data_IF_127376200042
#
_entry.id   IF_127376200042
#
_cell.length_a   1.000
_cell.length_b   1.000
_cell.length_c   1.000
_cell.angle_alpha   90.00
_cell.angle_beta   90.00
_cell.angle_gamma   90.00
#
_symmetry.space_group_name_H-M   'P 1'
#
loop_
_entity.id
_entity.type
_entity.pdbx_description
1 polymer ?
#
# COMPACT_ATOMS: atom_id res chain seq x y z
N UNK A 1 6.08 15.01 12.60
CA UNK A 1 5.86 13.45 12.41
C UNK A 1 5.84 13.18 11.37
N UNK A 2 5.77 13.21 9.78
CA UNK A 2 6.18 11.87 8.73
C UNK A 2 7.92 12.00 8.83
N UNK A 3 8.75 12.80 8.60
CA UNK A 3 10.12 12.80 8.90
C UNK A 3 10.31 11.74 9.96
N UNK A 4 10.01 11.67 11.10
CA UNK A 4 10.02 10.31 12.33
C UNK A 4 9.51 8.75 11.77
N UNK A 5 7.93 9.16 11.23
CA UNK A 5 7.31 8.12 10.66
C UNK A 5 8.63 7.49 9.61
N UNK A 6 9.03 8.28 8.65
CA UNK A 6 10.12 7.91 7.37
C UNK A 6 11.19 7.09 7.62
N UNK A 7 11.90 7.64 9.12
CA UNK A 7 13.20 7.25 9.62
C UNK A 7 12.68 5.99 10.48
N UNK A 8 11.10 5.70 10.76
CA UNK A 8 11.77 4.94 11.85
C UNK A 8 11.01 3.43 10.38
N UNK A 9 10.26 3.59 9.25
CA UNK A 9 10.57 2.71 8.54
C UNK A 9 12.04 2.54 7.63
N UNK A 10 12.82 3.43 7.59
CA UNK A 10 13.96 3.64 7.06
C UNK A 10 15.21 2.72 7.99
N UNK A 11 14.87 2.85 9.23
CA UNK A 11 15.67 1.95 10.55
C UNK A 11 15.45 0.88 10.87
N UNK A 12 14.06 -0.01 10.02
CA UNK A 12 13.30 -1.02 10.65
C UNK A 12 14.30 -2.42 10.07
N UNK A 13 14.52 -3.63 10.62
CA UNK A 13 15.31 -3.97 10.09
C UNK A 13 15.13 -5.22 8.98
N UNK A 14 13.63 -5.55 8.63
CA UNK A 14 13.85 -5.78 7.15
C UNK A 14 13.56 -5.24 5.89
N UNK A 15 13.35 -3.35 6.05
CA UNK A 15 13.19 -2.68 5.18
C UNK A 15 14.27 -2.49 4.34
N UNK A 16 13.44 -2.79 2.79
CA UNK A 16 14.01 -2.72 1.56
C UNK A 16 13.61 -1.69 0.73
N UNK A 17 15.01 -1.08 -0.08
CA UNK A 17 14.22 -0.04 -0.81
C UNK A 17 13.22 0.23 -1.54
N UNK A 18 12.03 -0.77 -2.03
CA UNK A 18 11.04 -0.85 -2.61
C UNK A 18 9.93 -0.11 -1.15
N UNK A 19 10.21 -0.67 0.17
CA UNK A 19 9.23 -0.43 1.14
C UNK A 19 9.75 1.37 1.26
N UNK A 20 10.80 1.63 1.68
CA UNK A 20 11.34 3.69 1.71
C UNK A 20 10.47 4.20 0.56
N UNK A 21 10.72 3.54 -0.48
CA UNK A 21 9.85 4.25 -2.24
C UNK A 21 8.32 4.61 -1.88
N UNK A 22 7.91 3.55 -1.31
CA UNK A 22 6.25 3.34 -1.08
C UNK A 22 5.89 4.00 0.02
N UNK A 23 6.37 4.11 1.15
CA UNK A 23 6.50 4.90 2.31
C UNK A 23 6.65 6.30 1.87
N UNK A 24 7.68 6.60 1.38
CA UNK A 24 8.16 8.49 0.80
C UNK A 24 6.50 9.09 -0.26
N UNK A 25 6.54 7.89 -1.14
CA UNK A 25 5.21 8.09 -2.34
C UNK A 25 4.03 8.51 -0.90
N UNK A 26 3.75 7.58 -0.43
CA UNK A 26 2.18 7.47 0.50
C UNK A 26 2.64 9.41 1.86
N UNK A 27 3.58 9.19 2.12
CA UNK A 27 4.07 9.71 2.91
C UNK A 27 3.52 11.69 2.40
N UNK A 28 3.95 11.59 0.76
CA UNK A 28 3.52 12.94 0.10
C UNK A 28 2.18 13.32 0.52
N UNK A 29 1.02 12.38 0.90
CA UNK A 29 -0.38 12.82 1.35
C UNK A 29 -0.78 12.13 2.72
N UNK A 30 0.09 12.55 4.25
CA UNK A 30 -0.26 11.61 5.54
C UNK A 30 -1.52 11.64 6.10
N UNK A 31 -2.38 12.44 5.59
CA UNK A 31 -3.77 12.34 5.94
C UNK A 31 -5.34 11.79 5.16
N UNK A 32 -4.22 11.20 4.14
CA UNK A 32 -5.01 11.16 2.43
C UNK A 32 -5.35 9.27 2.85
N UNK A 33 -6.65 8.77 2.46
CA UNK A 33 -7.04 7.24 2.48
C UNK A 33 -6.77 6.71 0.99
N UNK A 34 -5.41 5.85 1.26
CA UNK A 34 -4.76 5.38 0.17
C UNK A 34 -5.89 4.35 -0.17
N UNK A 35 -5.94 3.93 -1.73
CA UNK A 35 -6.03 2.76 -2.25
C UNK A 35 -4.78 1.68 -2.45
N UNK A 36 -4.26 0.82 -2.57
CA UNK A 36 -3.37 0.54 -3.01
C UNK A 36 -2.85 0.22 -5.06
N UNK A 37 -4.07 0.87 -5.04
CA UNK A 37 -4.45 0.53 -6.70
C UNK A 37 -3.76 1.90 -7.33
N UNK A 38 -4.11 2.97 -6.10
CA UNK A 38 -3.40 4.43 -6.50
C UNK A 38 -1.65 4.17 -6.12
N UNK A 39 -1.49 3.75 -5.34
CA UNK A 39 0.33 3.53 -5.55
C UNK A 39 0.57 2.60 -6.31
N UNK A 40 -0.32 1.90 -7.02
CA UNK A 40 0.48 1.03 -8.53
C UNK A 40 0.36 1.58 -9.52
N UNK A 41 -0.20 2.82 -9.97
CA UNK A 41 -0.65 4.06 -10.80
C UNK A 41 0.46 4.87 -10.21
N UNK A 42 1.02 5.33 -9.21
CA UNK A 42 1.82 6.57 -8.93
C UNK A 42 2.97 5.80 -9.29
N UNK A 43 3.53 4.36 -8.67
CA UNK A 43 4.73 3.94 -8.75
C UNK A 43 5.05 2.66 -9.64
N UNK A 44 4.02 2.50 -10.84
CA UNK A 44 4.51 1.40 -12.18
C UNK A 44 5.56 1.72 -12.93
N UNK A 45 5.95 2.99 -13.25
CA UNK A 45 7.19 3.29 -14.11
C UNK A 45 8.59 3.27 -13.50
N UNK A 46 8.22 3.25 -11.75
CA UNK A 46 9.42 3.00 -10.81
C UNK A 46 9.86 1.34 -10.18
N UNK A 47 8.82 0.79 -10.36
CA UNK A 47 8.45 -0.92 -9.50
C UNK A 47 7.83 -1.40 -9.98
N UNK A 48 7.99 -2.53 -10.19
CA UNK A 48 7.04 -3.66 -10.36
C UNK A 48 5.82 -4.12 -9.36
N UNK A 49 4.59 -4.41 -9.72
CA UNK A 49 3.21 -4.23 -8.92
C UNK A 49 3.42 -5.29 -7.91
N UNK A 50 4.12 -6.47 -8.59
CA UNK A 50 4.50 -7.70 -7.39
C UNK A 50 5.40 -7.06 -6.45
N UNK A 51 6.55 -6.16 -6.21
CA UNK A 51 7.35 -5.53 -5.61
C UNK A 51 6.21 -4.83 -4.69
N UNK A 52 5.63 -3.90 -5.18
CA UNK A 52 5.17 -2.93 -4.30
C UNK A 52 3.68 -3.68 -3.58
N UNK A 53 3.20 -4.75 -4.25
CA UNK A 53 2.19 -5.88 -3.15
C UNK A 53 3.08 -6.19 -2.10
N UNK A 54 4.12 -6.65 -2.22
CA UNK A 54 4.81 -7.24 -0.95
C UNK A 54 5.47 -6.09 -0.15
N UNK A 55 5.54 -5.14 -0.27
CA UNK A 55 6.12 -4.02 0.50
C UNK A 55 5.07 -3.07 1.30
N UNK A 56 3.45 -3.52 0.38
CA UNK A 56 2.34 -2.99 1.23
C UNK A 56 2.54 -4.16 2.22
N UNK A 57 2.48 -5.01 1.80
CA UNK A 57 2.05 -6.12 3.41
C UNK A 57 3.20 -6.42 4.34
N UNK A 58 4.42 -5.65 4.12
CA UNK A 58 5.59 -5.71 5.15
C UNK A 58 5.46 -4.41 5.86
N UNK A 59 5.07 -3.48 5.34
CA UNK A 59 4.44 -1.90 6.03
C UNK A 59 3.25 -2.30 6.88
N UNK A 60 2.31 -3.09 6.04
CA UNK A 60 1.18 -3.65 6.92
C UNK A 60 1.48 -4.56 8.26
N UNK A 61 2.39 -5.75 7.61
CA UNK A 61 2.56 -6.51 9.14
C UNK A 61 3.76 -6.24 10.32
N UNK A 62 4.61 -4.57 9.80
CA UNK A 62 4.91 -4.03 10.85
C UNK A 62 4.73 -2.72 11.51
N UNK A 63 3.19 -3.01 10.64
CA UNK A 63 2.14 -1.83 11.75
C UNK A 63 2.62 -0.40 11.32
N UNK A 64 3.30 -0.38 10.33
CA UNK A 64 3.34 1.08 9.91
C UNK A 64 2.45 1.52 9.25
N UNK A 65 1.60 1.09 8.72
CA UNK A 65 -0.25 1.32 7.75
C UNK A 65 -0.51 0.43 8.42
N UNK A 66 -2.26 1.22 8.30
CA UNK A 66 -3.62 0.08 8.57
C UNK A 66 -4.38 -0.01 7.59
N UNK A 67 -4.44 -1.38 7.58
CA UNK A 67 -5.54 -1.38 6.95
C UNK A 67 -7.34 -1.06 7.14
N UNK A 68 -7.82 -0.57 6.49
CA UNK A 68 -9.41 -0.22 7.14
C UNK A 68 -10.24 -0.97 6.27
N UNK A 69 -10.29 -1.26 5.00
CA UNK A 69 -11.29 -2.14 3.82
C UNK A 69 -10.40 -3.07 3.32
N UNK A 70 -10.58 -4.10 2.99
CA UNK A 70 -10.46 -5.10 1.76
C UNK A 70 -11.32 -4.85 1.11
N UNK A 71 -11.44 -4.79 -0.27
CA UNK A 71 -12.24 -5.15 -1.14
C UNK A 71 -12.41 -6.07 -1.76
N UNK A 72 -13.39 -7.34 -1.13
CA UNK A 72 -13.65 -8.32 -1.52
C UNK A 72 -14.36 -8.09 -2.99
N UNK A 73 -13.93 -9.47 -4.07
CA UNK A 73 -14.36 -9.59 -5.20
C UNK A 73 -15.95 -10.15 -5.10
N UNK A 74 -17.32 -9.77 -5.21
CA UNK A 74 -18.66 -10.32 -5.28
C UNK A 74 -18.38 -11.13 -6.95
N UNK A 75 -17.90 -11.75 -6.84
CA UNK A 75 -17.84 -12.71 -8.08
C UNK A 75 -18.69 -13.58 -8.94
N UNK A 76 -19.55 -13.87 -7.50
CA UNK A 76 -20.75 -15.35 -7.15
C UNK A 76 -21.02 -15.89 -8.46
N UNK A 77 -20.97 -15.62 -10.14
CA UNK A 77 -21.33 -15.85 -11.16
C UNK A 77 -20.50 -16.43 -11.90
N UNK A 78 -20.05 -17.52 -12.46
CA UNK A 78 -19.64 -18.31 -13.51
C UNK A 78 -18.16 -17.63 -13.63
N UNK A 79 -17.23 -17.63 -15.31
CA UNK A 79 -16.03 -17.16 -15.44
C UNK A 79 -16.30 -15.61 -15.87
N UNK A 80 -16.68 -15.48 -15.48
CA UNK A 80 -17.27 -13.83 -15.57
C UNK A 80 -15.79 -12.91 -14.82
N UNK A 81 -14.62 -12.57 -15.41
CA UNK A 81 -13.61 -11.69 -14.75
C UNK A 81 -14.53 -10.93 -14.19
N UNK A 82 -14.10 -10.50 -13.03
CA UNK A 82 -14.62 -9.25 -12.29
C UNK A 82 -14.48 -7.91 -12.76
N UNK A 83 -15.24 -7.02 -13.46
CA UNK A 83 -14.87 -5.92 -14.08
C UNK A 83 -15.05 -4.82 -13.21
N UNK A 84 -15.11 -4.87 -11.62
CA UNK A 84 -14.67 -4.00 -11.12
C UNK A 84 -13.05 -3.51 -10.81
N UNK A 85 -12.18 -2.44 -11.06
CA UNK A 85 -10.99 -2.00 -10.89
C UNK A 85 -10.18 -2.19 -9.53
N UNK A 86 -11.64 -1.76 -8.66
CA UNK A 86 -11.05 -2.46 -7.09
C UNK A 86 -11.66 -3.46 -6.63
N UNK A 87 -11.86 -4.13 -7.18
CA UNK A 87 -11.77 -6.11 -6.63
C UNK A 87 -10.25 -5.98 -6.42
N UNK A 88 -10.21 -6.34 -4.96
CA UNK A 88 -9.11 -7.18 -4.51
C UNK A 88 -7.94 -5.84 -4.39
N UNK A 89 -8.70 -4.68 -4.22
CA UNK A 89 -7.95 -3.36 -3.78
C UNK A 89 -7.88 -3.42 -2.08
N UNK A 90 -7.01 -2.67 -1.13
CA UNK A 90 -6.97 -2.56 -0.23
C UNK A 90 -7.08 -0.67 0.30
N UNK A 91 -7.92 -0.29 1.01
CA UNK A 91 -7.78 1.05 1.58
C UNK A 91 -7.16 0.78 2.83
N UNK A 92 -6.02 1.84 3.08
CA UNK A 92 -5.63 1.82 4.26
C UNK A 92 -4.70 3.59 4.39
N UNK A 93 -4.22 4.00 5.61
CA UNK A 93 -3.47 5.12 6.01
C UNK A 93 -2.39 4.64 6.98
N UNK A 94 -1.53 5.64 6.58
CA UNK A 94 -0.67 5.34 7.57
C UNK A 94 -0.82 5.46 9.15
N UNK A 95 -0.34 4.67 10.14
CA UNK A 95 -0.29 4.17 11.15
C UNK A 95 0.30 5.44 12.61
N UNK A 96 -0.32 6.24 13.02
CA UNK A 96 0.31 7.30 13.94
C UNK A 96 0.93 8.22 13.73
N UNK A 97 0.55 9.04 12.65
CA UNK A 97 0.61 10.40 12.32
C UNK A 97 0.10 11.27 13.04
#
# INVERSE_FOLDING_TARGET
MIARWLAAVDAHPDTIETDSIMAAFIAQEPDRLWALTDVYRGLRDVRELVDLRDAFLELLADGFVTSVVELDCDCDTGPVVCQDALCGDVLFRIRDL
#
